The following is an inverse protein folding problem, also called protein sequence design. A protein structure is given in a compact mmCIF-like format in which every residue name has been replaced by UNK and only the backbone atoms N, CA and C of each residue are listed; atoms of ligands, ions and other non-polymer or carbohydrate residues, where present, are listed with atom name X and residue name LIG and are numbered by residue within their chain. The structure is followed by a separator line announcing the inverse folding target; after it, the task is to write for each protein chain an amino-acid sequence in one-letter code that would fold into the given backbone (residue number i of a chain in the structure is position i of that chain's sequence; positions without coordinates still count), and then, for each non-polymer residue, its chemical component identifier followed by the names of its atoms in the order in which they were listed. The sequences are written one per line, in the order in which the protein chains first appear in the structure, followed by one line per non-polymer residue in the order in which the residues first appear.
data_IF_486235693705
#
_entry.id   IF_486235693705
#
_cell.length_a   1.000
_cell.length_b   1.000
_cell.length_c   1.000
_cell.angle_alpha   90.00
_cell.angle_beta   90.00
_cell.angle_gamma   90.00
#
_symmetry.space_group_name_H-M   'P 1'
#
loop_
_entity.id
_entity.type
_entity.pdbx_description
1 polymer ?
#
# COMPACT_ATOMS: atom_id res chain seq x y z
N UNK A 1 32.59 -1.41 -11.91
CA UNK A 1 31.23 -1.19 -11.55
C UNK A 1 31.16 -0.18 -10.72
N UNK A 2 31.80 -0.64 -9.71
CA UNK A 2 31.69 0.22 -8.38
C UNK A 2 31.55 2.12 -8.57
N UNK A 3 32.98 2.29 -9.21
CA UNK A 3 32.90 3.78 -9.59
C UNK A 3 31.74 4.23 -10.85
N UNK A 4 31.69 3.34 -11.17
CA UNK A 4 29.96 4.60 -12.47
C UNK A 4 29.00 4.69 -11.60
N UNK A 5 28.51 3.54 -10.54
CA UNK A 5 27.32 3.64 -9.77
C UNK A 5 27.76 4.96 -8.97
N UNK A 6 28.75 4.79 -8.25
CA UNK A 6 29.12 6.15 -7.21
C UNK A 6 29.04 7.42 -8.05
N UNK A 7 29.35 7.74 -9.37
CA UNK A 7 29.33 9.05 -9.94
C UNK A 7 27.33 8.84 -10.51
N UNK A 8 26.81 7.85 -11.11
CA UNK A 8 25.26 7.96 -10.72
C UNK A 8 24.75 8.41 -9.62
N UNK A 9 24.89 7.78 -8.63
CA UNK A 9 24.64 8.28 -7.35
C UNK A 9 24.66 9.82 -6.94
N UNK A 10 25.66 10.20 -7.01
CA UNK A 10 26.00 11.46 -6.97
C UNK A 10 24.94 12.20 -7.93
N UNK A 11 24.72 12.15 -9.08
CA UNK A 11 24.01 12.99 -10.01
C UNK A 11 22.16 12.70 -9.88
N UNK A 12 22.36 11.49 -9.45
CA UNK A 12 20.79 11.13 -8.97
C UNK A 12 20.27 12.31 -7.36
N UNK A 13 21.09 12.36 -6.56
CA UNK A 13 21.20 13.13 -5.39
C UNK A 13 21.14 14.33 -5.80
N UNK A 14 22.04 15.32 -6.95
CA UNK A 14 22.13 16.43 -7.41
C UNK A 14 20.93 16.99 -8.16
N UNK A 15 19.90 15.95 -8.35
CA UNK A 15 18.74 16.30 -9.35
C UNK A 15 17.55 16.77 -8.88
N UNK A 16 17.26 18.19 -9.04
CA UNK A 16 16.04 19.02 -8.14
C UNK A 16 14.91 18.08 -8.32
N UNK A 17 14.45 17.54 -9.21
CA UNK A 17 13.21 16.34 -9.28
C UNK A 17 13.78 15.39 -8.02
N UNK A 18 14.79 14.98 -7.90
CA UNK A 18 14.95 13.95 -6.79
C UNK A 18 14.84 14.63 -5.20
N UNK A 19 15.25 15.77 -5.10
CA UNK A 19 15.42 16.62 -3.97
C UNK A 19 14.09 16.99 -3.47
N UNK A 20 13.03 17.57 -4.74
CA UNK A 20 11.89 17.59 -4.72
C UNK A 20 10.66 16.57 -4.05
N UNK A 21 11.10 15.62 -4.79
CA UNK A 21 10.12 14.46 -4.88
C UNK A 21 10.57 13.59 -3.00
N UNK A 22 12.00 13.77 -2.56
CA UNK A 22 12.38 13.33 -0.99
C UNK A 22 11.73 13.98 -0.27
N UNK A 23 11.64 15.61 -0.18
CA UNK A 23 11.24 16.26 0.39
C UNK A 23 9.80 16.45 -0.12
N UNK A 24 9.08 15.89 -0.95
CA UNK A 24 7.85 15.76 -1.08
C UNK A 24 7.05 14.84 0.06
N UNK A 25 7.83 13.19 -0.14
CA UNK A 25 7.65 12.72 0.68
C UNK A 25 7.93 12.53 1.96
N UNK A 26 8.42 13.08 2.75
CA UNK A 26 8.95 13.62 3.76
C UNK A 26 7.91 14.89 4.23
N UNK A 27 7.54 15.19 3.65
CA UNK A 27 6.53 16.58 3.71
C UNK A 27 4.97 15.64 4.34
N UNK A 28 4.45 14.49 3.42
CA UNK A 28 3.29 13.70 3.30
C UNK A 28 3.62 12.68 4.50
N UNK A 29 4.93 12.02 4.82
CA UNK A 29 4.88 11.07 6.14
C UNK A 29 4.66 11.99 7.20
N UNK A 30 5.15 13.61 6.97
CA UNK A 30 4.54 14.40 8.11
C UNK A 30 3.20 14.79 9.02
N UNK A 31 2.57 14.78 7.54
CA UNK A 31 1.17 15.07 7.47
C UNK A 31 0.39 13.78 8.02
N UNK A 32 1.21 12.25 7.29
CA UNK A 32 0.47 11.62 8.38
C UNK A 32 0.49 11.19 9.59
N UNK A 33 1.76 11.72 9.89
CA UNK A 33 2.08 11.20 11.55
C UNK A 33 1.38 12.47 12.52
N UNK A 34 0.89 13.86 11.87
CA UNK A 34 -0.22 14.49 12.11
C UNK A 34 -1.57 14.14 12.29
N UNK A 35 -2.13 13.85 11.38
CA UNK A 35 -2.79 12.93 11.36
C UNK A 35 -3.47 11.56 12.26
N UNK A 36 -2.37 11.25 12.51
CA UNK A 36 -2.00 9.37 13.70
C UNK A 36 -1.88 10.60 15.00
N UNK A 37 -1.71 11.88 14.98
CA UNK A 37 -1.89 12.11 16.55
C UNK A 37 -3.34 13.22 16.41
N UNK A 38 -3.77 13.68 15.67
CA UNK A 38 -4.93 14.15 15.79
C UNK A 38 -6.18 12.89 15.89
N UNK A 39 -5.84 11.53 14.90
CA UNK A 39 -6.96 10.95 15.15
C UNK A 39 -6.37 9.96 16.63
N UNK A 40 -5.54 9.80 16.94
CA UNK A 40 -5.69 9.43 18.79
C UNK A 40 -5.91 10.27 19.49
N UNK A 41 -6.33 11.66 19.35
CA UNK A 41 -6.11 12.33 20.68
C UNK A 41 -7.78 12.07 20.96
N UNK A 42 -8.04 11.82 22.67
CA UNK A 42 -9.37 11.65 23.55
C UNK A 42 -10.10 12.81 22.69
N UNK A 43 -11.17 12.55 23.04
CA UNK A 43 -12.82 13.24 22.46
C UNK A 43 -12.30 14.23 23.56
N UNK A 44 -13.27 15.36 23.06
CA UNK A 44 -13.37 16.58 23.88
C UNK A 44 -14.67 16.34 24.89
N UNK A 45 -14.43 17.01 26.12
CA UNK A 45 -15.81 16.75 27.21
C UNK A 45 -16.92 17.31 26.55
N UNK A 46 -17.24 18.00 25.60
CA UNK A 46 -18.45 18.23 25.02
C UNK A 46 -19.02 16.69 24.04
N UNK A 47 -17.87 16.33 23.94
CA UNK A 47 -18.42 14.93 22.44
C UNK A 47 -18.46 13.91 23.56
N UNK A 48 -17.89 13.76 24.42
CA UNK A 48 -18.00 13.03 26.00
C UNK A 48 -19.47 13.14 26.08
N UNK A 49 -20.03 13.70 26.70
CA UNK A 49 -21.02 14.10 27.21
C UNK A 49 -22.16 13.94 26.59
N UNK A 50 -21.87 13.92 25.28
CA UNK A 50 -23.03 14.09 23.58
C UNK A 50 -22.83 12.58 23.40
N UNK A 51 -21.90 11.73 23.42
CA UNK A 51 -21.94 10.22 23.26
C UNK A 51 -22.66 9.91 24.73
N UNK A 52 -22.31 10.23 25.92
CA UNK A 52 -22.80 9.59 27.11
C UNK A 52 -24.40 9.53 27.43
N UNK A 53 -25.17 11.17 27.02
CA UNK A 53 -26.48 11.36 26.50
C UNK A 53 -26.72 10.15 25.62
N UNK A 54 -26.24 10.22 24.25
CA UNK A 54 -26.75 8.76 23.59
C UNK A 54 -26.50 7.57 23.95
N UNK A 55 -25.37 7.00 24.46
CA UNK A 55 -25.44 5.64 25.32
C UNK A 55 -26.29 6.05 26.42
N UNK A 56 -27.66 6.52 26.99
CA UNK A 56 -28.36 6.44 27.93
C UNK A 56 -29.78 6.45 27.54
N UNK A 57 -29.78 7.08 26.44
CA UNK A 57 -31.35 7.00 25.47
C UNK A 57 -31.01 5.48 25.31
N UNK A 58 -29.88 4.93 24.56
CA UNK A 58 -30.03 3.95 23.73
C UNK A 58 -29.61 2.92 25.20
N UNK A 59 -29.43 2.93 26.33
CA UNK A 59 -29.68 1.48 27.04
C UNK A 59 -30.97 1.87 27.74
N UNK A 60 -31.53 2.96 27.91
CA UNK A 60 -32.80 3.28 28.35
C UNK A 60 -33.73 2.24 27.73
N UNK A 61 -33.73 2.64 26.13
CA UNK A 61 -34.36 1.60 25.27
C UNK A 61 -34.21 0.15 25.41
N UNK A 62 -33.55 -0.29 25.14
CA UNK A 62 -32.91 -1.76 25.85
C UNK A 62 -33.56 -2.28 26.96
N UNK A 63 -33.28 -1.42 28.30
CA UNK A 63 -33.95 -1.86 28.96
C UNK A 63 -35.78 -2.44 28.68
N UNK A 64 -36.29 -1.17 27.94
CA UNK A 64 -37.64 -1.34 27.65
C UNK A 64 -37.80 -2.12 26.72
N UNK A 65 -36.97 -2.72 25.49
CA UNK A 65 -37.42 -3.37 24.21
C UNK A 65 -36.17 -4.33 23.89
N UNK A 66 -35.24 -4.64 24.74
CA UNK A 66 -34.23 -5.72 24.49
C UNK A 66 -34.52 -6.63 24.03
N UNK A 67 -35.48 -7.28 24.70
CA UNK A 67 -36.00 -8.79 25.03
C UNK A 67 -36.65 -8.99 23.53
N UNK A 68 -37.15 -8.13 23.20
CA UNK A 68 -38.22 -8.04 21.93
C UNK A 68 -37.01 -7.79 20.82
N UNK A 69 -36.07 -7.40 20.99
CA UNK A 69 -34.94 -7.26 19.77
C UNK A 69 -34.25 -8.49 20.03
N UNK A 70 -33.74 -9.14 20.95
CA UNK A 70 -33.22 -10.28 20.96
C UNK A 70 -33.45 -11.24 20.21
N UNK A 71 -35.13 -10.81 20.39
CA UNK A 71 -36.05 -12.25 20.23
C UNK A 71 -36.13 -12.12 18.86
N UNK A 72 -36.28 -11.02 18.20
CA UNK A 72 -36.33 -10.49 16.72
C UNK A 72 -34.63 -10.80 15.87
N UNK A 73 -33.96 -10.86 16.39
CA UNK A 73 -32.88 -10.84 15.83
C UNK A 73 -32.32 -12.16 16.01
N UNK A 74 -32.93 -13.00 16.72
CA UNK A 74 -33.22 -14.58 16.56
C UNK A 74 -33.41 -15.48 15.56
N UNK A 75 -34.76 -14.82 15.13
CA UNK A 75 -35.66 -15.06 14.13
C UNK A 75 -34.80 -15.08 12.97
N UNK A 76 -35.06 -13.65 12.62
CA UNK A 76 -34.11 -13.26 11.18
C UNK A 76 -32.50 -13.93 11.48
N UNK A 77 -31.75 -13.95 12.33
CA UNK A 77 -30.71 -15.30 12.01
C UNK A 77 -31.05 -16.53 11.90
N UNK A 78 -32.16 -17.16 12.78
CA UNK A 78 -32.44 -18.53 11.67
C UNK A 78 -32.72 -18.31 10.23
N UNK A 79 -33.11 -17.48 9.59
CA UNK A 79 -33.78 -17.01 7.90
C UNK A 79 -32.34 -16.92 7.59
N UNK A 80 -31.24 -16.78 8.23
CA UNK A 80 -29.88 -16.26 7.37
C UNK A 80 -29.18 -17.46 6.90
N UNK A 81 -28.90 -17.64 5.03
CA UNK A 81 -28.43 -18.93 4.77
C UNK A 81 -26.70 -18.85 5.25
N UNK A 82 -26.21 -20.32 5.21
CA UNK A 82 -24.97 -19.89 5.91
C UNK A 82 -23.65 -20.13 4.47
N UNK A 83 -22.55 -19.68 4.84
CA UNK A 83 -22.44 -19.21 6.49
C UNK A 83 -22.84 -17.80 7.14
N UNK A 84 -22.86 -18.13 8.13
CA UNK A 84 -23.57 -16.54 8.97
C UNK A 84 -22.12 -16.47 10.06
N UNK A 85 -22.41 -15.39 10.66
CA UNK A 85 -21.87 -15.22 11.84
C UNK A 85 -21.93 -15.77 13.22
N UNK A 86 -21.00 -16.00 14.07
CA UNK A 86 -21.58 -16.71 15.37
C UNK A 86 -22.88 -15.46 16.15
N UNK A 87 -23.91 -15.97 16.43
CA UNK A 87 -24.55 -15.43 16.78
C UNK A 87 -24.77 -14.28 17.55
N UNK A 88 -23.95 -14.63 18.53
CA UNK A 88 -23.54 -13.24 19.66
C UNK A 88 -22.68 -12.23 19.03
N UNK A 89 -22.31 -11.79 17.73
CA UNK A 89 -21.77 -10.89 16.89
C UNK A 89 -23.13 -10.69 16.54
N UNK A 90 -23.51 -11.58 15.80
CA UNK A 90 -24.70 -10.34 14.98
C UNK A 90 -25.82 -10.17 15.76
N UNK A 91 -26.07 -10.90 16.85
CA UNK A 91 -27.39 -10.34 17.39
C UNK A 91 -26.83 -9.39 19.10
N UNK A 92 -25.57 -9.15 19.07
CA UNK A 92 -25.68 -8.37 20.13
C UNK A 92 -26.18 -8.28 21.49
N UNK A 93 -26.01 -9.11 21.94
CA UNK A 93 -26.92 -9.98 22.95
C UNK A 93 -27.15 -9.22 24.47
N UNK A 94 -26.20 -8.38 24.52
CA UNK A 94 -25.60 -7.69 25.79
C UNK A 94 -25.95 -6.41 25.89
N UNK A 95 -26.61 -6.05 24.87
CA UNK A 95 -27.18 -4.64 24.92
C UNK A 95 -26.02 -3.32 24.61
N UNK A 96 -26.43 -1.92 24.72
CA UNK A 96 -25.12 -0.96 24.36
C UNK A 96 -24.03 -1.05 25.64
N UNK A 97 -22.75 -0.84 25.17
CA UNK A 97 -22.02 -0.29 26.24
C UNK A 97 -21.65 0.76 25.66
N UNK A 98 -21.13 1.96 27.16
CA UNK A 98 -20.55 2.67 27.03
C UNK A 98 -19.46 3.20 26.12
N UNK A 99 -18.66 1.82 25.64
CA UNK A 99 -17.63 2.05 24.60
C UNK A 99 -18.05 1.76 23.49
N UNK A 100 -19.15 1.88 22.86
CA UNK A 100 -19.56 1.67 21.65
C UNK A 100 -19.96 3.17 20.99
N UNK A 101 -20.30 3.95 22.27
CA UNK A 101 -20.57 5.67 21.90
C UNK A 101 -19.08 6.05 21.99
N UNK A 102 -18.50 6.06 22.96
CA UNK A 102 -16.91 6.56 22.88
C UNK A 102 -16.19 6.30 21.56
N UNK A 103 -15.55 7.42 21.22
CA UNK A 103 -14.50 7.14 20.19
C UNK A 103 -13.36 5.92 20.42
N UNK A 104 -13.60 5.16 19.61
CA UNK A 104 -12.01 3.66 19.97
C UNK A 104 -11.07 4.18 19.73
N UNK A 105 -9.60 3.94 21.20
CA UNK A 105 -8.34 4.17 21.09
C UNK A 105 -7.60 3.31 19.74
N UNK A 106 -6.99 4.18 19.73
CA UNK A 106 -5.96 4.22 18.54
C UNK A 106 -5.25 2.63 19.20
N UNK A 107 -5.42 1.37 18.60
CA UNK A 107 -4.17 0.24 18.56
C UNK A 107 -2.70 -0.02 17.57
N UNK A 108 -1.47 0.33 18.51
CA UNK A 108 -0.57 0.67 17.38
C UNK A 108 -0.60 -0.57 16.24
N UNK A 109 -1.07 -2.06 16.61
CA UNK A 109 -0.87 -3.23 16.28
C UNK A 109 -1.89 -2.99 15.52
N UNK A 110 -2.53 -2.54 15.03
CA UNK A 110 -3.94 -2.61 14.02
C UNK A 110 -3.64 -1.63 13.56
N UNK A 111 -3.37 -0.37 13.93
CA UNK A 111 -3.38 0.71 12.82
C UNK A 111 -2.04 0.75 12.13
N UNK A 112 -0.63 0.28 12.23
CA UNK A 112 0.40 0.32 11.69
C UNK A 112 0.49 -0.31 10.58
N UNK A 113 -0.11 -1.95 10.35
CA UNK A 113 -0.09 -2.52 8.74
C UNK A 113 -0.28 -1.90 7.95
N UNK A 114 -1.38 -1.17 7.96
CA UNK A 114 -2.88 -0.30 6.89
C UNK A 114 -1.58 1.01 6.92
N UNK A 115 -0.76 1.69 7.60
CA UNK A 115 0.01 2.82 7.08
C UNK A 115 1.01 1.81 6.87
N UNK A 116 1.98 1.03 7.11
CA UNK A 116 2.98 0.74 6.42
C UNK A 116 2.88 0.27 4.61
N UNK A 117 1.62 -0.22 4.49
CA UNK A 117 1.06 -0.61 3.16
C UNK A 117 0.56 0.40 2.67
N UNK A 118 0.24 1.63 3.05
CA UNK A 118 -0.12 3.30 2.48
C UNK A 118 1.14 3.83 2.02
N UNK A 119 2.02 3.63 3.16
CA UNK A 119 3.56 4.20 2.43
C UNK A 119 4.18 3.74 2.00
N UNK A 120 4.19 2.13 1.33
CA UNK A 120 4.69 1.41 0.12
C UNK A 120 4.35 1.81 -1.10
N UNK A 121 2.82 2.47 -1.15
CA UNK A 121 2.25 2.67 -2.14
C UNK A 121 2.73 3.74 -2.58
N UNK A 122 2.73 4.76 -1.80
CA UNK A 122 3.71 6.12 -2.14
C UNK A 122 4.78 5.83 -2.45
N UNK A 123 5.64 5.57 -1.88
CA UNK A 123 7.38 5.58 -2.13
C UNK A 123 7.11 4.51 -3.34
N UNK A 124 6.88 3.91 -3.29
CA UNK A 124 7.16 2.99 -4.96
C UNK A 124 6.82 3.50 -6.19
N UNK A 125 5.74 4.33 -6.01
CA UNK A 125 5.07 5.19 -6.96
C UNK A 125 6.07 6.75 -7.12
N UNK A 126 6.53 7.45 -5.76
CA UNK A 126 7.66 8.30 -6.07
C UNK A 126 8.51 7.66 -6.24
N UNK A 127 9.29 6.58 -6.00
CA UNK A 127 10.76 6.06 -6.67
C UNK A 127 10.33 5.67 -8.30
N UNK A 128 9.25 5.21 -8.70
CA UNK A 128 9.13 5.18 -10.04
C UNK A 128 9.11 6.57 -10.61
N UNK A 129 9.26 7.47 -9.77
CA UNK A 129 8.58 9.01 -10.57
C UNK A 129 10.02 9.23 -10.95
N UNK A 130 10.75 9.40 -9.54
CA UNK A 130 12.28 9.78 -9.65
C UNK A 130 13.02 8.81 -10.42
N UNK A 131 12.93 7.46 -10.61
CA UNK A 131 13.77 6.70 -11.52
C UNK A 131 13.75 6.83 -12.95
N UNK A 132 12.34 7.41 -13.29
CA UNK A 132 12.05 7.48 -14.97
C UNK A 132 12.46 8.64 -15.11
N UNK A 133 12.43 9.94 -14.38
CA UNK A 133 13.21 11.09 -14.54
C UNK A 133 14.87 10.85 -15.21
N UNK A 134 14.77 10.39 -13.72
CA UNK A 134 16.61 9.44 -13.15
C UNK A 134 16.78 9.36 -14.92
N UNK A 135 16.33 8.56 -15.78
CA UNK A 135 16.67 7.66 -16.66
C UNK A 135 16.26 8.63 -18.13
N UNK A 136 15.05 8.62 -18.32
CA UNK A 136 14.18 9.49 -19.08
C UNK A 136 14.95 10.75 -19.55
N UNK A 137 14.57 11.46 -18.86
CA UNK A 137 15.57 13.14 -19.18
C UNK A 137 16.74 13.12 -19.92
N UNK A 138 17.89 12.08 -19.30
CA UNK A 138 19.07 12.05 -20.33
C UNK A 138 18.61 11.34 -21.41
N UNK A 139 17.77 10.93 -21.93
CA UNK A 139 17.66 10.95 -23.36
C UNK A 139 16.79 12.24 -24.19
N UNK A 140 16.44 12.65 -23.41
CA UNK A 140 15.72 14.53 -23.88
C UNK A 140 16.92 15.05 -24.36
N UNK A 141 17.38 15.31 -23.39
CA UNK A 141 19.04 15.79 -23.29
C UNK A 141 20.00 15.64 -24.44
N UNK A 142 19.96 14.09 -24.84
CA UNK A 142 20.95 13.85 -25.20
C UNK A 142 22.03 13.46 -24.59
N UNK A 143 21.82 13.61 -23.32
CA UNK A 143 23.66 13.11 -22.47
C UNK A 143 23.35 11.55 -22.37
N UNK A 144 23.03 11.10 -22.26
CA UNK A 144 23.37 9.63 -22.74
C UNK A 144 23.97 9.46 -23.58
N UNK A 145 24.14 10.15 -24.69
CA UNK A 145 24.69 10.10 -25.87
C UNK A 145 26.48 10.52 -25.53
N UNK A 146 26.49 11.54 -24.89
CA UNK A 146 27.71 11.80 -24.73
C UNK A 146 28.44 11.17 -23.63
N UNK A 147 27.31 10.11 -22.75
CA UNK A 147 28.05 9.38 -21.65
C UNK A 147 28.84 7.95 -22.38
N UNK A 148 28.17 7.65 -23.57
CA UNK A 148 28.42 6.68 -24.13
C UNK A 148 29.83 7.01 -24.78
N UNK A 149 30.72 7.91 -25.17
CA UNK A 149 31.57 8.19 -25.61
C UNK A 149 32.83 8.11 -24.99
N UNK A 150 32.64 7.76 -23.66
CA UNK A 150 33.53 7.44 -22.92
C UNK A 150 32.97 6.13 -22.04
N UNK A 151 31.83 5.88 -21.95
CA UNK A 151 31.98 4.11 -21.92
C UNK A 151 31.30 3.54 -22.79
N UNK A 152 31.83 2.97 -23.45
CA UNK A 152 31.17 2.08 -24.61
C UNK A 152 30.29 1.07 -24.63
N UNK A 153 30.62 0.32 -23.11
CA UNK A 153 29.92 -0.50 -23.00
C UNK A 153 28.43 -0.34 -22.51
N UNK A 154 27.49 -0.19 -23.02
CA UNK A 154 25.92 -0.11 -23.08
C UNK A 154 25.32 -0.64 -21.66
N UNK A 155 25.81 -1.80 -21.83
CA UNK A 155 24.63 -2.64 -20.41
C UNK A 155 25.84 -2.16 -19.08
N UNK A 156 27.15 -2.08 -19.17
CA UNK A 156 27.52 -1.50 -17.94
C UNK A 156 26.97 -0.28 -17.39
N UNK A 157 26.70 0.79 -18.48
CA UNK A 157 25.61 1.82 -18.25
C UNK A 157 24.09 1.95 -17.53
N UNK A 158 23.66 0.77 -18.07
CA UNK A 158 22.32 0.64 -18.35
C UNK A 158 22.47 -0.27 -17.11
N UNK A 159 23.05 -0.96 -16.47
CA UNK A 159 23.56 -1.65 -14.94
C UNK A 159 23.51 -0.43 -13.88
N UNK A 160 24.59 0.62 -14.02
CA UNK A 160 25.11 1.26 -12.92
C UNK A 160 24.00 2.20 -12.92
N UNK A 161 23.03 2.24 -13.83
CA UNK A 161 21.99 3.08 -13.62
C UNK A 161 20.60 2.93 -13.18
N UNK A 162 20.57 1.51 -13.15
CA UNK A 162 19.27 1.17 -12.34
C UNK A 162 19.72 0.70 -10.72
N UNK A 163 21.29 0.30 -11.39
CA UNK A 163 21.70 0.10 -9.99
C UNK A 163 21.67 1.37 -8.76
N UNK A 164 22.40 2.56 -9.14
CA UNK A 164 22.21 4.10 -8.56
C UNK A 164 20.95 4.29 -8.14
N UNK A 165 20.13 3.88 -9.02
CA UNK A 165 18.24 4.37 -8.96
C UNK A 165 18.16 3.78 -7.80
N UNK A 166 18.23 2.01 -7.71
CA UNK A 166 17.51 1.26 -6.36
C UNK A 166 18.84 1.30 -5.17
N UNK A 167 19.97 1.91 -5.02
CA UNK A 167 20.87 1.73 -4.09
C UNK A 167 20.19 3.18 -3.41
N UNK A 168 20.12 4.43 -4.53
CA UNK A 168 19.98 5.64 -3.75
C UNK A 168 18.54 6.03 -3.36
N UNK A 169 17.82 5.24 -3.27
CA UNK A 169 16.20 5.51 -3.07
C UNK A 169 15.80 4.51 -1.30
N UNK A 170 17.14 3.40 -1.16
CA UNK A 170 17.01 2.34 0.02
C UNK A 170 17.01 3.67 1.12
N UNK A 171 18.00 4.51 1.28
CA UNK A 171 18.06 5.48 2.90
C UNK A 171 17.00 5.92 2.92
N UNK A 172 16.43 6.32 1.71
CA UNK A 172 15.01 7.15 2.04
C UNK A 172 14.16 6.60 2.43
N UNK A 173 13.55 5.27 1.61
CA UNK A 173 12.70 4.26 1.92
C UNK A 173 13.00 4.41 3.50
N UNK A 174 14.59 3.63 4.03
CA UNK A 174 14.52 3.16 5.30
C UNK A 174 14.26 4.43 6.71
N UNK A 175 14.59 5.81 6.09
CA UNK A 175 14.21 6.96 6.84
C UNK A 175 13.00 6.89 7.37
N UNK A 176 11.84 6.76 5.74
CA UNK A 176 10.36 6.88 6.03
C UNK A 176 9.43 6.04 6.72
N UNK A 177 10.15 4.89 6.40
CA UNK A 177 9.38 3.41 7.16
C UNK A 177 9.97 3.77 8.63
N UNK A 178 10.94 4.23 9.02
CA UNK A 178 11.51 4.37 10.25
C UNK A 178 10.88 5.43 11.34
N UNK A 179 10.63 6.61 10.32
CA UNK A 179 9.57 7.52 11.18
C UNK A 179 8.56 7.06 10.95
N UNK A 180 7.61 6.52 10.37
CA UNK A 180 6.47 6.36 11.02
C UNK A 180 6.31 5.23 11.73
N UNK A 181 7.33 4.06 11.38
CA UNK A 181 7.28 2.74 12.90
C UNK A 181 7.27 3.40 13.93
N UNK A 182 8.87 4.56 14.41
CA UNK A 182 8.70 5.20 15.74
C UNK A 182 8.36 6.27 15.99
N UNK A 183 7.22 7.32 14.91
CA UNK A 183 6.37 8.50 15.48
C UNK A 183 5.68 7.86 15.77
N UNK A 184 4.67 6.45 15.24
CA UNK A 184 3.09 6.55 15.15
C UNK A 184 3.30 5.76 16.27
N UNK A 185 4.17 4.40 17.24
CA UNK A 185 4.35 4.11 17.89
C UNK A 185 4.38 5.37 19.19
N UNK A 186 5.24 6.05 19.72
CA UNK A 186 5.33 7.44 20.40
C UNK A 186 4.30 8.18 20.60
N UNK A 187 3.64 8.20 18.99
CA UNK A 187 1.98 9.10 18.97
C UNK A 187 0.95 7.79 20.41
N UNK A 188 0.98 6.67 19.38
CA UNK A 188 0.14 5.84 20.33
C UNK A 188 0.52 5.34 22.07
N UNK A 189 1.75 5.41 22.01
CA UNK A 189 1.84 5.18 23.47
C UNK A 189 1.60 6.24 24.33
N UNK A 190 1.50 7.14 23.93
CA UNK A 190 1.15 8.72 24.59
C UNK A 190 -0.53 8.87 24.55
N UNK A 191 -1.05 8.64 23.53
CA UNK A 191 -2.45 8.72 23.65
C UNK A 191 -3.68 7.35 22.90
N UNK A 192 -3.06 6.31 23.10
CA UNK A 192 -4.12 5.05 22.25
C UNK A 192 -3.47 3.82 23.40
N UNK A 193 -3.11 2.78 22.72
CA UNK A 193 -2.99 1.85 23.80
C UNK A 193 -1.86 0.90 22.70
N UNK A 194 -0.44 0.44 23.44
CA UNK A 194 0.43 -0.33 23.10
C UNK A 194 0.43 -1.84 23.82
N UNK A 195 -0.10 -2.01 24.87
CA UNK A 195 -0.52 -3.02 25.37
C UNK A 195 -0.70 -4.36 24.41
N UNK A 196 0.04 -5.16 24.10
CA UNK A 196 -0.04 -6.59 22.96
C UNK A 196 0.41 -5.63 22.06
N UNK A 197 1.69 -5.14 21.66
CA UNK A 197 3.26 -4.57 21.04
C UNK A 197 3.90 -5.99 21.51
N UNK A 198 3.57 -7.35 20.93
CA UNK A 198 4.68 -8.60 21.34
C UNK A 198 5.99 -7.97 20.50
N UNK A 199 7.29 -8.59 20.97
CA UNK A 199 7.77 -9.24 19.78
C UNK A 199 7.55 -9.92 18.79
N UNK A 200 6.65 -10.52 18.52
CA UNK A 200 5.93 -11.12 16.99
C UNK A 200 5.50 -9.86 16.07
N UNK A 201 4.86 -8.75 16.79
CA UNK A 201 4.09 -7.62 16.06
C UNK A 201 5.23 -6.76 15.62
N UNK A 202 6.34 -6.84 17.02
CA UNK A 202 7.71 -5.92 16.35
C UNK A 202 8.43 -6.29 15.24
N UNK A 203 8.32 -7.81 14.91
CA UNK A 203 9.02 -8.78 14.17
C UNK A 203 8.27 -8.99 12.60
N UNK A 204 7.18 -8.58 12.86
CA UNK A 204 5.70 -8.36 11.69
C UNK A 204 5.96 -7.25 10.79
N UNK A 205 6.05 -6.21 11.83
CA UNK A 205 5.91 -4.74 11.29
C UNK A 205 7.43 -4.39 10.43
N UNK A 206 8.30 -4.89 11.21
CA UNK A 206 9.72 -4.74 10.69
C UNK A 206 10.47 -5.47 9.38
N UNK A 207 9.28 -6.44 9.56
CA UNK A 207 9.42 -7.77 8.28
C UNK A 207 8.44 -7.04 6.76
N UNK A 208 7.72 -6.36 7.39
CA UNK A 208 6.61 -6.26 6.53
C UNK A 208 7.32 -4.49 6.05
N UNK A 209 7.95 -3.81 6.70
CA UNK A 209 8.81 -2.43 6.85
C UNK A 209 10.23 -2.95 5.58
N UNK A 210 10.52 -4.33 5.95
CA UNK A 210 11.64 -4.49 4.81
C UNK A 210 11.02 -4.64 3.70
N UNK A 211 10.10 -5.48 3.35
CA UNK A 211 9.70 -5.93 1.99
C UNK A 211 8.66 -4.60 1.32
N UNK A 212 8.51 -3.46 2.11
CA UNK A 212 8.70 -2.33 1.50
C UNK A 212 9.81 -1.43 1.27
N UNK A 213 10.91 -1.66 1.81
CA UNK A 213 12.00 -1.07 1.26
C UNK A 213 12.33 -1.38 -0.16
N UNK A 214 12.66 -3.18 0.23
CA UNK A 214 12.61 -3.60 -1.31
C UNK A 214 11.76 -3.38 -2.37
N UNK A 215 10.29 -3.37 -2.51
CA UNK A 215 10.10 -2.95 -3.43
C UNK A 215 10.15 -1.25 -4.07
N UNK A 216 10.10 -0.69 -3.19
CA UNK A 216 10.82 1.09 -3.43
C UNK A 216 11.94 1.07 -4.09
N UNK A 217 13.36 0.13 -3.97
CA UNK A 217 14.04 0.02 -4.80
C UNK A 217 13.62 -0.58 -6.08
N UNK A 218 12.81 -1.64 -6.50
CA UNK A 218 12.42 -2.13 -7.65
C UNK A 218 11.23 -1.26 -8.01
N UNK A 219 10.29 -0.20 -7.53
CA UNK A 219 9.80 1.17 -8.08
C UNK A 219 11.07 2.37 -8.83
N UNK A 220 12.17 2.19 -8.26
CA UNK A 220 13.09 3.35 -9.01
C UNK A 220 13.50 2.48 -10.11
N UNK A 221 13.88 1.25 -10.23
CA UNK A 221 14.51 0.37 -11.05
C UNK A 221 13.22 0.64 -12.17
N UNK A 222 12.21 0.09 -11.93
CA UNK A 222 10.91 -0.15 -12.88
C UNK A 222 10.65 1.56 -13.78
N UNK A 223 10.28 2.54 -12.72
CA UNK A 223 10.52 3.83 -13.53
C UNK A 223 11.82 4.07 -14.12
N UNK A 224 12.98 3.69 -14.25
CA UNK A 224 14.23 4.12 -14.68
C UNK A 224 14.01 3.30 -16.27
N UNK A 225 13.31 2.28 -16.02
CA UNK A 225 13.19 1.02 -17.35
C UNK A 225 11.97 1.49 -18.47
N UNK A 226 11.21 1.97 -17.76
CA UNK A 226 9.96 2.57 -18.45
C UNK A 226 10.26 4.08 -19.30
N UNK A 227 11.30 4.74 -18.29
CA UNK A 227 11.45 6.38 -18.46
C UNK A 227 12.73 6.01 -19.93
N UNK A 228 13.70 4.93 -19.61
CA UNK A 228 14.35 4.37 -20.76
C UNK A 228 13.34 3.99 -22.25
N UNK A 229 12.56 3.43 -22.24
CA UNK A 229 12.02 2.69 -23.00
C UNK A 229 11.01 3.84 -23.78
N UNK A 230 10.70 4.71 -23.29
CA UNK A 230 9.57 6.22 -23.59
C UNK A 230 10.74 7.36 -23.82
N UNK A 231 11.85 7.53 -23.64
CA UNK A 231 12.47 8.00 -23.92
C UNK A 231 11.90 9.36 -22.68
N UNK A 232 10.96 9.73 -22.36
CA UNK A 232 10.15 10.75 -21.55
C UNK A 232 9.45 10.35 -20.74
N UNK A 233 10.09 11.10 -19.71
CA UNK A 233 9.45 11.37 -18.33
C UNK A 233 7.62 11.20 -18.45
N UNK A 234 7.25 12.29 -19.14
CA UNK A 234 6.07 12.39 -19.30
C UNK A 234 5.27 11.05 -19.45
N UNK A 235 5.59 10.50 -20.27
CA UNK A 235 4.90 9.32 -21.06
C UNK A 235 5.00 8.23 -19.92
N UNK A 236 6.18 8.10 -19.52
CA UNK A 236 6.18 7.07 -18.45
C UNK A 236 4.97 7.46 -16.86
N UNK A 237 4.98 8.44 -16.82
CA UNK A 237 3.91 9.00 -15.81
C UNK A 237 2.00 8.63 -16.10
N UNK A 238 2.23 8.96 -17.73
CA UNK A 238 1.18 8.89 -18.45
C UNK A 238 0.73 7.23 -18.47
N UNK A 239 2.02 6.59 -19.03
CA UNK A 239 1.58 4.89 -18.94
C UNK A 239 1.07 4.44 -17.29
N UNK A 240 1.85 4.69 -16.62
CA UNK A 240 1.62 4.12 -14.99
C UNK A 240 0.06 4.48 -14.63
N UNK A 241 0.21 6.15 -14.43
CA UNK A 241 -1.14 6.28 -14.15
C UNK A 241 -2.50 5.39 -15.14
N UNK A 242 -2.09 5.86 -15.97
CA UNK A 242 -3.25 4.81 -17.09
C UNK A 242 -3.37 3.39 -16.89
N UNK A 243 -2.45 3.10 -16.48
CA UNK A 243 -2.71 1.51 -15.87
C UNK A 243 -3.14 1.67 -14.38
N UNK A 244 -2.85 2.60 -13.45
CA UNK A 244 -3.55 2.01 -12.03
C UNK A 244 -5.03 2.55 -12.41
N UNK A 245 -5.54 3.71 -13.28
CA UNK A 245 -6.64 4.19 -13.26
C UNK A 245 -8.13 3.15 -13.69
N UNK A 246 -7.31 2.53 -15.00
CA UNK A 246 -8.47 2.28 -16.18
C UNK A 246 -8.05 0.56 -15.94
N UNK A 247 -6.95 0.27 -15.76
CA UNK A 247 -6.38 -1.52 -15.05
C UNK A 247 -7.31 -1.80 -13.56
N UNK A 248 -6.76 -1.43 -13.23
CA UNK A 248 -6.73 -1.59 -11.83
C UNK A 248 -8.01 -0.92 -10.98
N UNK A 249 -8.21 0.29 -11.08
CA UNK A 249 -9.80 1.01 -10.80
C UNK A 249 -10.66 1.02 -11.72
N UNK A 250 -10.65 0.71 -12.79
CA UNK A 250 -11.95 0.44 -13.65
C UNK A 250 -12.23 -0.68 -14.04
N UNK A 251 -10.92 -1.67 -14.27
CA UNK A 251 -11.98 -2.88 -15.39
C UNK A 251 -11.72 -3.85 -14.11
N UNK A 252 -10.60 -3.88 -13.04
CA UNK A 252 -10.33 -4.90 -11.78
C UNK A 252 -11.46 -5.25 -11.18
N UNK A 253 -12.26 -4.14 -11.06
CA UNK A 253 -13.99 -4.49 -10.21
C UNK A 253 -14.89 -5.69 -10.91
N UNK A 254 -14.32 -5.38 -12.43
CA UNK A 254 -15.20 -6.47 -13.12
C UNK A 254 -14.31 -7.91 -13.77
N UNK A 255 -13.13 -7.79 -13.38
CA UNK A 255 -12.64 -8.73 -13.80
C UNK A 255 -12.56 -9.83 -12.43
N UNK A 256 -13.69 -10.03 -12.28
CA UNK A 256 -13.19 -11.17 -10.84
C UNK A 256 -12.15 -12.41 -11.05
N UNK A 257 -12.54 -12.58 -12.15
CA UNK A 257 -11.69 -14.08 -12.58
C UNK A 257 -10.04 -13.56 -12.60
N UNK A 258 -9.56 -12.25 -12.54
CA UNK A 258 -8.33 -11.52 -13.21
C UNK A 258 -7.76 -11.24 -11.62
N UNK A 259 -8.68 -11.16 -10.92
CA UNK A 259 -8.07 -10.28 -9.45
C UNK A 259 -6.63 -11.01 -9.39
N UNK A 260 -6.15 -12.63 -9.33
CA UNK A 260 -5.05 -12.91 -8.28
C UNK A 260 -3.89 -12.83 -9.80
N UNK A 261 -4.32 -11.68 -10.73
CA UNK A 261 -3.39 -11.18 -12.03
C UNK A 261 -3.41 -10.03 -11.84
N UNK A 262 -3.91 -9.37 -11.18
CA UNK A 262 -4.04 -7.17 -10.40
C UNK A 262 -2.45 -7.00 -10.40
N UNK A 263 -1.65 -6.23 -10.23
CA UNK A 263 -0.77 -5.78 -9.63
C UNK A 263 -0.78 -5.29 -8.28
N UNK A 264 -2.03 -4.71 -8.10
CA UNK A 264 -2.47 -4.14 -6.53
C UNK A 264 -2.71 -5.40 -5.60
N UNK A 265 -2.65 -6.67 -5.94
CA UNK A 265 -3.60 -7.24 -5.18
C UNK A 265 -1.82 -8.62 -4.60
N UNK A 266 -1.64 -8.40 -5.73
CA UNK A 266 -0.17 -9.34 -5.44
C UNK A 266 0.88 -8.20 -4.87
N UNK A 267 0.57 -7.01 -5.11
CA UNK A 267 1.41 -5.63 -4.46
C UNK A 267 0.63 -6.14 -2.83
N UNK A 268 -0.31 -5.92 -2.86
CA UNK A 268 -1.30 -5.86 -1.43
C UNK A 268 -0.48 -7.09 -0.46
N UNK A 269 -0.17 -9.01 -1.11
CA UNK A 269 0.38 -10.02 -0.23
C UNK A 269 1.64 -9.87 -0.45
N UNK A 270 2.31 -9.10 -1.04
CA UNK A 270 3.79 -8.94 -0.91
C UNK A 270 3.97 -8.16 0.15
N UNK A 271 3.24 -7.21 0.50
CA UNK A 271 3.55 -6.49 1.76
C UNK A 271 3.07 -6.71 2.91
N UNK A 272 1.71 -7.35 2.72
CA UNK A 272 1.26 -7.67 3.75
C UNK A 272 1.48 -8.97 4.67
N UNK A 273 2.03 -9.95 3.68
CA UNK A 273 2.28 -11.54 3.80
C UNK A 273 0.93 -11.71 3.85
N UNK A 274 0.55 -12.36 2.43
CA UNK A 274 -1.54 -12.74 2.26
C UNK A 274 -1.96 -11.65 1.77
N UNK A 275 -2.50 -11.49 1.23
CA UNK A 275 -3.89 -10.90 0.92
C UNK A 275 -5.01 -11.32 0.27
N UNK A 276 -5.82 -11.18 0.92
CA UNK A 276 -8.11 -11.52 0.90
C UNK A 276 -8.68 -10.71 -0.21
N UNK A 277 -9.11 -11.16 -0.82
CA UNK A 277 -9.92 -11.04 -2.04
C UNK A 277 -11.25 -11.53 -1.78
N UNK A 278 -12.39 -10.86 -2.91
CA UNK A 278 -13.76 -11.67 -2.63
C UNK A 278 -14.17 -11.59 -4.39
N UNK A 279 -15.01 -12.82 -4.30
CA UNK A 279 -15.16 -13.11 -5.54
C UNK A 279 -17.08 -13.85 -5.25
N UNK A 280 -18.23 -13.01 -5.84
CA UNK A 280 -19.18 -13.20 -5.77
C UNK A 280 -20.20 -14.57 -6.47
N UNK A 281 -20.14 -15.04 -6.25
CA UNK A 281 -21.08 -16.51 -6.95
C UNK A 281 -22.49 -16.72 -6.70
N UNK A 282 -23.10 -16.08 -8.01
CA UNK A 282 -24.48 -15.57 -7.71
C UNK A 282 -24.79 -17.02 -8.62
N UNK A 283 -25.73 -17.99 -8.19
CA UNK A 283 -26.64 -19.20 -8.50
C UNK A 283 -28.12 -18.75 -8.31
N UNK A 284 -28.98 -19.19 -9.07
CA UNK A 284 -30.04 -19.51 -8.29
C UNK A 284 -30.37 -20.16 -7.06
N UNK A 285 -31.37 -18.99 -6.72
CA UNK A 285 -31.83 -20.06 -5.35
C UNK A 285 -32.94 -21.20 -5.40
N UNK A 286 -32.74 -22.26 -4.69
CA UNK A 286 -33.90 -23.51 -4.79
C UNK A 286 -35.74 -22.80 -4.93
N UNK A 287 -35.84 -21.23 -4.55
CA UNK A 287 -37.23 -20.63 -4.76
C UNK A 287 -37.05 -19.88 -5.91
N UNK A 288 -36.63 -20.12 -6.85
CA UNK A 288 -36.99 -18.94 -8.10
C UNK A 288 -35.93 -17.36 -7.83
N UNK A 289 -35.44 -17.48 -7.00
CA UNK A 289 -34.67 -15.86 -6.74
C UNK A 289 -33.44 -16.32 -7.80
N UNK A 290 -31.97 -15.12 -7.85
CA UNK A 290 -30.91 -15.12 -7.64
C UNK A 290 -30.65 -14.51 -6.83
N UNK A 291 -29.22 -15.46 -5.81
CA UNK A 291 -28.87 -15.11 -4.74
C UNK A 291 -27.35 -14.86 -5.33
N UNK A 292 -26.70 -14.09 -4.62
CA UNK A 292 -25.37 -14.13 -4.95
C UNK A 292 -24.29 -14.14 -3.28
N UNK A 293 -23.53 -15.10 -3.01
CA UNK A 293 -23.10 -15.25 -1.70
C UNK A 293 -21.27 -14.65 -2.49
N UNK A 294 -21.04 -13.98 -1.38
CA UNK A 294 -19.50 -13.91 -1.67
C UNK A 294 -18.39 -14.74 -0.68
N UNK A 295 -17.81 -14.78 -1.42
CA UNK A 295 -16.51 -15.82 -1.36
C UNK A 295 -15.01 -14.98 -0.81
N UNK A 296 -14.55 -15.16 0.19
CA UNK A 296 -13.72 -14.79 0.69
C UNK A 296 -12.45 -15.53 0.46
N UNK A 297 -11.47 -15.33 -0.40
CA UNK A 297 -10.22 -16.44 -1.16
C UNK A 297 -8.58 -15.62 -0.72
N UNK A 298 -8.11 -15.93 -0.36
CA UNK A 298 -6.76 -15.75 0.10
C UNK A 298 -5.34 -15.63 -0.83
N UNK A 299 -4.75 -14.54 -1.63
CA UNK A 299 -3.63 -14.78 -2.45
C UNK A 299 -2.63 -14.88 -1.53
N UNK A 300 -1.93 -16.12 -1.88
CA UNK A 300 -0.52 -16.28 -1.07
C UNK A 300 0.51 -15.07 -0.76
N UNK A 301 1.58 -14.95 0.31
CA UNK A 301 2.97 -14.43 -0.23
C UNK A 301 3.57 -14.89 -1.59
N UNK A 302 3.71 -15.82 -1.68
CA UNK A 302 4.41 -16.34 -2.58
C UNK A 302 4.28 -16.22 -3.92
N UNK A 303 2.29 -16.25 -3.91
CA UNK A 303 2.20 -15.88 -5.74
C UNK A 303 2.55 -14.41 -5.96
N UNK A 304 2.62 -13.15 -5.14
CA UNK A 304 2.58 -11.81 -5.06
C UNK A 304 4.03 -11.44 -5.50
N UNK A 305 4.96 -12.43 -4.20
CA UNK A 305 6.61 -12.19 -4.86
C UNK A 305 6.93 -12.98 -5.78
N UNK A 306 6.51 -14.08 -6.73
CA UNK A 306 6.81 -15.09 -8.11
C UNK A 306 6.21 -13.82 -8.64
N UNK A 307 5.14 -12.91 -8.73
CA UNK A 307 4.31 -12.33 -9.54
C UNK A 307 5.56 -11.16 -10.15
N UNK A 308 5.58 -10.57 -9.06
CA UNK A 308 6.15 -9.01 -8.57
C UNK A 308 7.75 -9.17 -9.25
N UNK A 309 8.55 -10.21 -8.62
CA UNK A 309 9.60 -10.56 -9.51
C UNK A 309 9.85 -11.29 -11.14
N UNK A 310 8.97 -11.90 -11.45
CA UNK A 310 8.99 -11.67 -12.83
C UNK A 310 8.45 -11.07 -13.88
N UNK A 311 7.63 -10.52 -13.41
CA UNK A 311 7.15 -9.02 -13.84
C UNK A 311 8.67 -7.97 -14.09
N UNK A 312 9.09 -8.00 -12.62
CA UNK A 312 10.33 -7.12 -12.77
C UNK A 312 11.61 -7.29 -13.83
N UNK A 313 12.09 -8.67 -13.58
CA UNK A 313 12.64 -9.19 -14.24
C UNK A 313 12.39 -8.96 -16.02
N UNK A 314 11.38 -9.28 -15.81
CA UNK A 314 10.85 -9.40 -17.62
C UNK A 314 10.72 -8.01 -18.59
N UNK A 315 10.47 -6.76 -17.33
CA UNK A 315 10.82 -5.55 -17.88
C UNK A 315 12.23 -4.68 -17.88
N UNK A 316 12.73 -5.36 -17.31
CA UNK A 316 14.34 -5.22 -16.71
C UNK A 316 15.34 -5.58 -18.26
N UNK A 317 15.00 -7.13 -18.51
CA UNK A 317 15.48 -7.72 -19.32
C UNK A 317 14.50 -7.31 -20.94
N UNK A 318 13.90 -6.65 -20.94
CA UNK A 318 13.06 -5.50 -22.31
C UNK A 318 13.64 -4.33 -22.52
N UNK A 319 13.88 -3.62 -21.02
CA UNK A 319 14.88 -2.14 -21.08
C UNK A 319 16.34 -3.22 -21.45
N UNK A 320 16.85 -3.81 -20.89
CA UNK A 320 18.27 -3.94 -21.41
C UNK A 320 18.64 -4.48 -22.57
N UNK A 321 17.23 -5.30 -23.16
CA UNK A 321 17.56 -5.58 -24.71
C UNK A 321 17.26 -4.38 -25.99
N UNK A 322 16.14 -3.33 -25.34
CA UNK A 322 16.18 -2.39 -26.17
C UNK A 322 17.03 -1.42 -26.16
N UNK A 323 18.07 -1.42 -25.03
CA UNK A 323 19.14 -0.53 -25.06
C UNK A 323 20.31 -1.33 -25.43
N UNK A 324 20.53 -2.01 -25.79
CA UNK A 324 21.98 -2.71 -26.25
C UNK A 324 21.53 -2.97 -28.34
N UNK A 325 20.29 -2.83 -28.49
CA UNK A 325 20.42 -2.84 -29.86
C UNK A 325 19.46 -1.17 -30.46
N UNK A 326 18.93 -0.65 -29.31
CA UNK A 326 18.29 0.61 -30.53
C UNK A 326 19.63 2.06 -30.17
N UNK A 327 19.43 2.77 -31.51
CA UNK A 327 20.30 3.69 -31.30
C UNK A 327 19.66 4.85 -30.90
N UNK A 328 20.47 5.41 -30.45
CA UNK A 328 20.88 6.85 -29.06
C UNK A 328 20.74 8.21 -29.88
N UNK A 329 19.93 8.26 -31.14
CA UNK A 329 19.32 9.02 -31.89
C UNK A 329 18.43 9.62 -31.31
#
# INVERSE_FOLDING_TARGET
MIRLSGVELRRLVARRLTLIGVAGVLLITAIVLVATWNNARPQSEEQRRQAQAQYEIAAKDWELHGAEYTKRCLEDYATLPDPKDPVEVYCQTNGPSIDQFLKPKSVFAEVMPEQLLGVSYLLVFATFLIGASFVGAEFSSGSIGNWLTFEPRRMRVYGSKLLAAAIGMVPVAVVVYALLLVGTFLIIDQLGITAGTTGKVWGDLTAQAGRGVLVTAVGAVLGGVVGLLLRHTAAAIGVAMGYIVLVEGVFGGFLTKLQPWLVKLNFDAWIQHDATYYIDKCQPTSDGGYGCSTITKTLMFEHGAWYLAVVTVVLVALGAFVFSRRDIS
#
